data_IF_056057952879
#
_entry.id   IF_056057952879
#
_cell.length_a   1.000
_cell.length_b   1.000
_cell.length_c   1.000
_cell.angle_alpha   90.00
_cell.angle_beta   90.00
_cell.angle_gamma   90.00
#
_symmetry.space_group_name_H-M   'P 1'
#
loop_
_entity.id
_entity.type
_entity.pdbx_description
1 polymer ?
#
# COMPACT_ATOMS: atom_id res chain seq x y z
N UNK A 1 -15.22 3.96 -3.37
CA UNK A 1 -14.84 3.47 -1.71
C UNK A 1 -16.17 2.85 -0.95
N UNK A 2 -15.88 1.74 -0.37
CA UNK A 2 -17.61 1.67 0.47
C UNK A 2 -17.22 2.02 2.00
N UNK A 3 -18.61 2.52 2.42
CA UNK A 3 -18.69 3.80 3.40
C UNK A 3 -17.70 3.24 4.99
N UNK A 4 -17.85 2.01 5.01
CA UNK A 4 -16.18 1.64 5.63
C UNK A 4 -14.88 2.09 5.39
N UNK A 5 -14.68 2.48 4.54
CA UNK A 5 -13.70 2.71 3.81
C UNK A 5 -13.61 4.23 3.96
N UNK A 6 -14.75 4.92 3.38
CA UNK A 6 -14.57 5.93 3.93
C UNK A 6 -14.50 6.83 5.34
N UNK A 7 -15.34 6.04 5.99
CA UNK A 7 -15.00 6.23 7.19
C UNK A 7 -13.32 6.16 8.19
N UNK A 8 -13.06 5.35 7.81
CA UNK A 8 -11.67 5.12 8.17
C UNK A 8 -10.22 6.16 7.25
N UNK A 9 -10.39 6.48 5.93
CA UNK A 9 -9.83 7.54 5.63
C UNK A 9 -10.08 8.80 5.66
N UNK A 10 -11.36 9.31 6.14
CA UNK A 10 -11.80 10.65 6.64
C UNK A 10 -11.41 11.05 7.97
N UNK A 11 -11.05 9.22 9.29
CA UNK A 11 -10.36 9.77 10.49
C UNK A 11 -9.12 9.51 10.05
N UNK A 12 -8.06 9.01 9.08
CA UNK A 12 -6.80 9.27 8.87
C UNK A 12 -7.15 10.88 8.18
N UNK A 13 -7.47 11.12 7.51
CA UNK A 13 -7.91 12.50 7.03
C UNK A 13 -7.95 13.33 7.92
N UNK A 14 -8.37 13.73 9.47
CA UNK A 14 -9.04 14.10 10.55
C UNK A 14 -7.48 14.36 11.33
N UNK A 15 -6.48 12.85 11.06
CA UNK A 15 -5.36 12.17 12.09
C UNK A 15 -4.62 13.35 11.64
N UNK A 16 -4.45 13.31 10.35
CA UNK A 16 -3.69 14.46 9.18
C UNK A 16 -3.36 16.03 9.36
N UNK A 17 -4.69 16.28 9.45
CA UNK A 17 -4.55 17.52 9.87
C UNK A 17 -4.40 18.26 10.90
N UNK A 18 -4.58 17.46 11.99
CA UNK A 18 -3.46 17.72 13.39
C UNK A 18 -2.41 17.94 13.40
N UNK A 19 -1.65 16.83 12.60
CA UNK A 19 0.05 16.85 12.31
C UNK A 19 0.37 17.45 11.48
N UNK A 20 -0.53 17.91 10.52
CA UNK A 20 -0.24 18.69 9.90
C UNK A 20 -0.28 20.40 9.85
N UNK A 21 -1.28 20.58 10.51
CA UNK A 21 -1.54 22.07 11.15
C UNK A 21 -0.62 22.54 12.00
N UNK A 22 -0.45 21.50 13.22
CA UNK A 22 0.77 21.89 14.30
C UNK A 22 2.21 21.67 13.49
N UNK A 23 2.38 21.29 12.48
CA UNK A 23 3.82 21.44 11.87
C UNK A 23 4.18 22.69 11.06
N UNK A 24 3.20 23.53 10.69
CA UNK A 24 2.50 24.73 9.71
C UNK A 24 2.70 26.02 11.09
N UNK A 25 2.49 25.51 12.22
CA UNK A 25 2.75 26.28 12.83
C UNK A 25 3.61 26.84 13.49
N UNK A 26 4.35 25.48 14.00
CA UNK A 26 6.27 25.61 14.50
C UNK A 26 7.03 26.39 13.28
N UNK A 27 6.78 26.07 11.83
CA UNK A 27 7.42 26.53 10.90
C UNK A 27 7.35 28.26 10.94
N UNK A 28 6.51 28.73 11.05
CA UNK A 28 6.18 30.11 11.42
C UNK A 28 6.45 30.83 12.48
N UNK A 29 6.70 30.04 13.76
CA UNK A 29 7.48 30.15 14.99
C UNK A 29 9.46 30.21 14.58
N UNK A 30 10.02 30.16 13.74
CA UNK A 30 11.22 30.26 13.53
C UNK A 30 11.58 31.54 13.04
N UNK A 31 10.84 32.45 13.67
CA UNK A 31 11.18 34.19 13.11
C UNK A 31 12.36 34.33 14.06
N UNK A 32 13.90 34.30 13.62
CA UNK A 32 14.56 34.67 14.85
C UNK A 32 14.44 36.03 15.55
N UNK A 33 13.97 35.92 16.83
CA UNK A 33 13.90 36.80 17.92
C UNK A 33 15.53 36.61 18.65
N UNK A 34 16.62 37.26 18.17
CA UNK A 34 17.65 38.37 18.54
C UNK A 34 18.01 38.33 19.96
N UNK A 35 17.93 37.18 20.54
CA UNK A 35 18.46 37.08 21.58
C UNK A 35 19.16 35.97 22.36
N UNK A 36 20.74 36.08 22.64
CA UNK A 36 21.43 34.94 22.94
C UNK A 36 21.00 34.37 24.24
N UNK A 37 20.33 33.38 24.19
CA UNK A 37 20.42 32.40 25.65
C UNK A 37 20.71 30.89 25.23
N UNK A 38 21.66 30.29 26.00
CA UNK A 38 22.53 29.54 26.49
C UNK A 38 21.67 28.37 26.34
N UNK A 39 21.87 27.31 25.21
CA UNK A 39 21.00 25.97 25.50
C UNK A 39 22.22 24.91 25.41
N UNK A 40 22.20 24.19 26.80
CA UNK A 40 22.72 22.60 27.11
C UNK A 40 22.07 21.79 25.61
N UNK A 41 23.20 21.35 25.14
CA UNK A 41 23.40 20.05 24.09
C UNK A 41 22.72 19.04 24.83
N UNK A 42 21.60 18.73 24.78
CA UNK A 42 20.70 17.56 24.62
C UNK A 42 20.76 17.09 22.97
N UNK A 43 21.53 15.50 22.69
CA UNK A 43 21.39 14.80 21.92
C UNK A 43 19.86 14.61 21.16
N UNK A 44 19.22 15.29 20.66
CA UNK A 44 17.86 14.83 20.05
C UNK A 44 18.16 14.86 18.28
N UNK A 45 17.44 13.37 18.04
CA UNK A 45 17.34 13.41 16.45
C UNK A 45 16.73 14.55 15.58
N UNK A 46 17.19 14.96 14.88
CA UNK A 46 17.08 16.29 13.74
C UNK A 46 15.23 16.37 14.05
N UNK A 47 14.57 17.25 14.53
CA UNK A 47 13.27 17.38 14.33
C UNK A 47 12.02 17.60 13.40
N UNK A 48 13.20 18.18 12.09
CA UNK A 48 12.82 17.69 10.37
C UNK A 48 12.67 16.26 10.24
N UNK A 49 13.40 15.23 10.48
CA UNK A 49 13.74 13.67 10.41
C UNK A 49 12.03 13.04 11.00
N UNK A 50 12.22 13.49 12.37
CA UNK A 50 10.43 13.72 13.39
C UNK A 50 9.01 13.46 12.15
N UNK A 51 9.31 15.07 11.66
CA UNK A 51 8.40 15.36 10.97
C UNK A 51 8.05 14.33 9.57
N UNK A 52 8.76 14.47 9.13
CA UNK A 52 8.78 13.39 7.34
C UNK A 52 8.30 12.21 7.62
N UNK A 53 8.91 11.63 9.19
CA UNK A 53 8.56 10.48 9.46
C UNK A 53 6.99 10.54 9.89
N UNK A 54 6.61 11.52 10.69
CA UNK A 54 4.83 11.64 10.95
C UNK A 54 4.06 11.90 9.71
N UNK A 55 4.82 12.73 8.97
CA UNK A 55 4.17 12.46 7.29
C UNK A 55 3.97 11.71 6.54
N UNK A 56 4.94 10.77 5.92
CA UNK A 56 5.15 9.81 5.87
C UNK A 56 3.96 8.54 6.12
N UNK A 57 3.63 8.53 7.36
CA UNK A 57 2.79 7.73 8.08
C UNK A 57 1.24 8.28 7.63
N UNK A 58 1.22 9.40 7.69
CA UNK A 58 -0.35 10.12 6.87
C UNK A 58 -0.64 9.26 5.33
N UNK A 59 0.86 9.99 4.21
CA UNK A 59 0.50 9.09 3.20
C UNK A 59 0.15 7.84 3.11
N UNK A 60 0.81 6.94 4.14
CA UNK A 60 0.29 5.62 3.41
C UNK A 60 -0.91 5.37 4.42
N UNK A 61 -1.47 5.93 5.21
CA UNK A 61 -2.30 5.68 6.19
C UNK A 61 -3.68 5.84 5.04
N UNK A 62 -3.52 7.19 4.01
CA UNK A 62 -4.61 7.68 3.23
C UNK A 62 -4.41 6.93 1.84
N UNK A 63 -3.26 5.86 1.60
CA UNK A 63 -3.23 4.91 0.61
C UNK A 63 -4.07 4.11 1.12
N UNK A 64 -3.71 3.46 2.37
CA UNK A 64 -4.06 1.31 2.69
C UNK A 64 -6.21 1.97 3.01
N UNK A 65 -6.25 3.01 3.22
CA UNK A 65 -7.70 3.54 3.36
C UNK A 65 -8.09 3.38 2.03
N UNK A 66 -7.93 3.90 1.13
CA UNK A 66 -8.25 3.92 -0.34
C UNK A 66 -8.30 2.34 -0.76
N UNK A 67 -7.71 1.47 -0.35
CA UNK A 67 -6.90 0.00 -1.02
C UNK A 67 -8.44 -0.67 -0.24
N UNK A 68 -8.05 -1.07 1.01
CA UNK A 68 -9.03 -1.94 1.60
C UNK A 68 -9.24 -1.37 3.41
N UNK A 69 -10.71 -1.73 4.03
CA UNK A 69 -10.84 -1.77 5.47
C UNK A 69 -9.58 -2.82 6.57
N UNK A 70 -9.23 -3.88 5.89
CA UNK A 70 -8.54 -4.65 6.54
C UNK A 70 -7.32 -4.54 6.68
N UNK A 71 -6.54 -3.60 6.29
CA UNK A 71 -5.50 -2.96 6.28
C UNK A 71 -5.27 -1.99 7.74
N UNK A 72 -6.43 -1.67 8.48
CA UNK A 72 -6.19 -1.56 9.77
C UNK A 72 -7.10 -1.87 10.65
N UNK A 73 -6.85 -1.42 12.00
CA UNK A 73 -7.56 -2.61 12.78
C UNK A 73 -9.18 -1.74 13.38
N UNK A 74 -10.22 -1.99 12.96
CA UNK A 74 -11.42 -1.22 12.79
C UNK A 74 -12.28 -2.64 13.44
N UNK A 75 -12.37 -3.90 13.06
CA UNK A 75 -12.89 -5.00 13.38
C UNK A 75 -12.59 -5.63 14.40
N UNK A 76 -11.31 -5.85 14.93
CA UNK A 76 -10.39 -6.43 16.28
C UNK A 76 -10.28 -5.24 16.94
N UNK A 77 -11.70 -5.24 18.22
CA UNK A 77 -11.59 -4.13 19.26
C UNK A 77 -10.76 -4.61 20.08
N UNK A 78 -10.02 -3.27 21.17
CA UNK A 78 -9.28 -3.92 22.30
C UNK A 78 -9.96 -5.07 23.32
N UNK A 79 -11.60 -5.20 23.67
CA UNK A 79 -12.21 -5.86 24.11
C UNK A 79 -11.96 -7.20 23.60
N UNK A 80 -11.80 -7.48 21.98
CA UNK A 80 -11.81 -8.65 21.56
C UNK A 80 -10.54 -8.82 21.90
N UNK A 81 -9.48 -8.22 21.47
CA UNK A 81 -7.89 -8.89 21.78
C UNK A 81 -7.68 -9.07 23.17
N UNK A 82 -8.03 -8.23 23.82
CA UNK A 82 -8.40 -9.29 25.33
C UNK A 82 -9.27 -10.31 25.60
N UNK A 83 -9.82 -10.87 24.79
CA UNK A 83 -10.65 -12.31 24.67
C UNK A 83 -9.84 -12.86 24.09
N UNK A 84 -9.00 -12.99 23.13
CA UNK A 84 -8.03 -13.30 22.09
C UNK A 84 -6.47 -13.84 22.99
N UNK A 85 -6.34 -12.70 23.64
CA UNK A 85 -5.74 -13.00 24.21
C UNK A 85 -5.77 -14.09 25.38
N UNK A 86 -6.37 -13.66 26.58
CA UNK A 86 -6.85 -14.70 27.06
C UNK A 86 -6.51 -16.39 26.58
N UNK A 87 -7.26 -16.44 25.37
CA UNK A 87 -7.03 -17.92 24.81
C UNK A 87 -6.04 -17.84 24.23
N UNK A 88 -5.69 -17.39 23.45
CA UNK A 88 -3.87 -17.53 23.33
C UNK A 88 -2.84 -18.39 24.58
N UNK A 89 -2.89 -17.41 25.65
CA UNK A 89 -2.17 -17.94 26.98
C UNK A 89 -2.40 -19.51 27.47
N UNK A 90 -3.82 -19.92 27.04
CA UNK A 90 -4.10 -21.19 26.96
C UNK A 90 -3.44 -22.26 26.42
N UNK A 91 -2.79 -22.14 25.25
CA UNK A 91 -2.21 -22.76 24.41
C UNK A 91 -0.92 -23.00 24.60
N UNK A 92 -0.08 -24.66 24.16
CA UNK A 92 0.67 -24.50 24.71
C UNK A 92 1.80 -24.50 25.05
N UNK A 93 2.32 -23.59 23.50
CA UNK A 93 3.56 -23.14 23.04
C UNK A 93 3.27 -22.08 23.71
N UNK A 94 2.55 -20.97 24.62
CA UNK A 94 2.43 -19.63 24.54
C UNK A 94 2.42 -20.19 26.41
N UNK A 95 2.17 -21.23 26.97
CA UNK A 95 2.33 -21.78 28.28
C UNK A 95 4.17 -21.87 28.12
N UNK A 96 4.44 -22.94 27.76
CA UNK A 96 6.13 -22.86 27.68
C UNK A 96 7.29 -22.14 27.31
N UNK A 97 6.79 -20.89 26.61
CA UNK A 97 7.30 -19.81 26.55
C UNK A 97 6.88 -18.64 27.29
N UNK A 98 6.20 -18.73 28.59
CA UNK A 98 5.81 -17.83 29.84
C UNK A 98 6.09 -16.70 29.29
N UNK A 99 4.52 -16.70 28.31
CA UNK A 99 4.11 -15.66 27.76
C UNK A 99 3.04 -14.81 28.87
N UNK A 100 3.69 -13.36 28.52
CA UNK A 100 3.24 -12.03 29.13
C UNK A 100 1.43 -11.61 28.59
N UNK A 101 0.67 -11.27 29.56
CA UNK A 101 -0.52 -11.33 28.65
C UNK A 101 -0.29 -9.80 27.97
N UNK A 102 0.06 -8.60 28.92
CA UNK A 102 0.48 -7.67 28.47
C UNK A 102 1.15 -7.37 27.05
N UNK A 103 2.05 -8.01 27.05
CA UNK A 103 2.95 -8.30 25.47
C UNK A 103 2.07 -8.92 25.03
N UNK A 104 1.58 -9.95 24.87
CA UNK A 104 0.88 -10.40 23.66
C UNK A 104 -0.21 -9.57 23.15
N UNK A 105 -0.87 -8.53 24.19
CA UNK A 105 -1.90 -7.81 23.45
C UNK A 105 -1.04 -6.28 22.80
N UNK A 106 -0.44 -6.12 23.45
CA UNK A 106 0.47 -5.26 22.95
C UNK A 106 0.84 -5.07 21.56
N UNK A 107 1.72 -6.60 21.23
CA UNK A 107 1.86 -7.12 19.85
C UNK A 107 0.31 -6.89 19.10
N UNK A 108 -0.47 -7.52 19.16
CA UNK A 108 -1.65 -7.19 18.82
C UNK A 108 -2.34 -6.23 18.31
N UNK A 109 -1.82 -5.24 19.09
CA UNK A 109 -2.90 -4.24 19.10
C UNK A 109 -2.27 -3.25 17.93
N UNK A 110 -1.26 -3.06 17.43
CA UNK A 110 -0.45 -2.85 16.14
C UNK A 110 -0.57 -3.94 15.54
N UNK A 111 -1.65 -4.59 15.38
CA UNK A 111 -1.33 -5.26 13.95
C UNK A 111 -2.89 -5.00 13.46
N UNK A 112 -2.95 -5.28 12.17
CA UNK A 112 -4.33 -5.35 11.13
C UNK A 112 -5.28 -6.49 11.34
N UNK A 113 -6.32 -5.75 10.93
CA UNK A 113 -7.62 -6.96 11.39
C UNK A 113 -7.39 -8.48 10.41
N UNK A 114 -7.08 -8.46 8.87
CA UNK A 114 -6.10 -9.23 8.25
C UNK A 114 -5.04 -9.84 8.95
N UNK A 115 -4.13 -9.52 9.47
CA UNK A 115 -3.66 -10.45 10.40
C UNK A 115 -4.01 -11.06 11.43
N UNK A 116 -4.96 -10.16 12.16
CA UNK A 116 -5.96 -10.85 13.54
C UNK A 116 -6.60 -12.22 12.75
N UNK A 117 -7.15 -11.99 11.82
CA UNK A 117 -7.78 -12.89 11.25
C UNK A 117 -7.26 -14.66 11.70
N UNK A 118 -6.32 -14.50 11.62
CA UNK A 118 -5.55 -15.67 11.75
C UNK A 118 -5.92 -16.72 12.81
N UNK A 119 -6.71 -16.25 13.85
CA UNK A 119 -7.26 -16.55 15.00
C UNK A 119 -8.48 -17.54 15.03
N UNK A 120 -8.70 -18.68 15.02
CA UNK A 120 -9.60 -19.47 14.84
C UNK A 120 -10.55 -18.84 14.99
N UNK A 121 -11.23 -19.05 16.32
CA UNK A 121 -11.79 -18.36 17.43
C UNK A 121 -12.87 -17.54 17.18
N UNK A 122 -12.12 -16.56 16.53
CA UNK A 122 -12.63 -15.12 16.41
C UNK A 122 -12.82 -14.67 15.11
N UNK A 123 -12.54 -15.63 13.92
CA UNK A 123 -12.18 -15.66 12.74
C UNK A 123 -13.88 -14.70 12.63
N UNK A 124 -13.41 -12.91 12.15
CA UNK A 124 -14.63 -12.74 11.34
C UNK A 124 -15.54 -13.46 9.71
N UNK A 125 -16.59 -12.90 9.53
CA UNK A 125 -16.78 -13.17 7.98
C UNK A 125 -15.76 -13.16 6.75
N UNK A 126 -15.90 -13.66 6.48
CA UNK A 126 -14.64 -13.82 5.08
C UNK A 126 -15.40 -12.68 4.36
N UNK A 127 -16.70 -12.01 3.93
CA UNK A 127 -17.39 -11.12 3.41
C UNK A 127 -16.76 -9.96 3.98
N UNK A 128 -16.00 -10.06 5.16
CA UNK A 128 -14.96 -8.60 5.55
C UNK A 128 -13.59 -8.63 4.07
N UNK A 129 -13.63 -9.46 3.42
CA UNK A 129 -12.52 -9.02 2.25
C UNK A 129 -12.67 -8.84 0.94
N UNK A 130 -14.35 -8.90 0.58
CA UNK A 130 -14.89 -8.50 -0.65
C UNK A 130 -15.55 -7.32 -0.31
N UNK A 131 -15.70 -6.90 0.69
CA UNK A 131 -16.14 -5.19 1.14
C UNK A 131 -15.31 -4.04 0.94
N UNK A 132 -14.54 -3.94 -0.30
CA UNK A 132 -13.78 -3.32 -0.57
C UNK A 132 -14.00 -2.27 -2.36
N UNK A 133 -13.50 -1.17 -2.67
CA UNK A 133 -15.04 -1.10 -4.24
C UNK A 133 -13.55 -1.07 -4.87
N UNK A 134 -12.43 -1.36 -4.82
CA UNK A 134 -10.78 -1.76 -5.73
C UNK A 134 -11.30 -3.53 -5.52
N UNK A 135 -11.68 -3.84 -4.70
CA UNK A 135 -11.75 -5.44 -4.65
C UNK A 135 -13.42 -5.95 -5.59
N UNK A 136 -14.03 -5.25 -5.40
CA UNK A 136 -15.08 -5.40 -6.02
C UNK A 136 -15.07 -5.30 -7.25
N UNK A 137 -14.50 -4.05 -8.39
CA UNK A 137 -14.33 -3.62 -9.44
C UNK A 137 -13.10 -4.82 -9.86
N UNK A 138 -12.00 -5.09 -9.44
CA UNK A 138 -11.11 -6.32 -9.60
C UNK A 138 -12.21 -7.73 -10.06
N UNK A 139 -12.53 -7.96 -9.27
CA UNK A 139 -13.59 -9.04 -9.31
C UNK A 139 -14.38 -9.34 -10.52
N UNK A 140 -14.92 -8.23 -11.04
CA UNK A 140 -15.37 -8.17 -12.43
C UNK A 140 -14.49 -8.51 -13.52
N UNK A 141 -13.44 -7.55 -13.16
CA UNK A 141 -12.13 -7.64 -14.38
C UNK A 141 -11.62 -9.05 -14.44
N UNK A 142 -11.29 -10.01 -13.30
CA UNK A 142 -11.00 -11.31 -13.28
C UNK A 142 -11.91 -12.16 -14.11
N UNK A 143 -13.46 -11.95 -14.01
CA UNK A 143 -14.44 -12.82 -14.30
C UNK A 143 -14.14 -12.46 -16.21
N UNK A 144 -14.56 -11.16 -16.60
CA UNK A 144 -14.24 -11.36 -17.41
C UNK A 144 -13.16 -11.66 -18.40
N UNK A 145 -11.78 -11.28 -18.08
CA UNK A 145 -10.71 -12.18 -18.68
C UNK A 145 -10.28 -13.22 -18.48
N UNK A 146 -10.99 -14.08 -17.22
CA UNK A 146 -10.85 -15.56 -17.30
C UNK A 146 -11.56 -15.97 -17.93
N UNK A 147 -13.19 -15.64 -18.98
CA UNK A 147 -13.54 -15.94 -20.27
C UNK A 147 -12.65 -16.30 -21.40
N UNK A 148 -12.00 -14.80 -21.43
CA UNK A 148 -11.17 -14.67 -22.26
C UNK A 148 -10.05 -15.58 -22.42
N UNK A 149 -9.51 -16.16 -21.67
CA UNK A 149 -8.59 -17.34 -21.26
C UNK A 149 -7.27 -16.48 -21.05
N UNK A 150 -7.41 -15.17 -20.48
CA UNK A 150 -5.72 -14.16 -20.49
C UNK A 150 -5.37 -14.48 -19.33
N UNK A 151 -4.66 -14.56 -19.17
CA UNK A 151 -2.96 -14.62 -18.02
C UNK A 151 -2.89 -13.00 -17.37
N UNK A 152 -3.17 -12.82 -15.74
CA UNK A 152 -3.01 -11.39 -15.21
C UNK A 152 -2.27 -11.47 -14.38
N UNK A 153 -1.42 -10.45 -14.80
CA UNK A 153 -0.25 -9.89 -13.46
C UNK A 153 -0.85 -8.94 -12.54
N UNK A 154 -1.27 -9.13 -11.45
CA UNK A 154 -1.60 -8.02 -10.20
C UNK A 154 -0.71 -6.98 -9.61
N UNK A 155 -0.30 -6.07 -9.25
CA UNK A 155 0.60 -6.13 -8.82
C UNK A 155 0.34 -4.97 -7.68
N UNK A 156 1.05 -5.18 -6.70
CA UNK A 156 1.18 -3.91 -5.31
C UNK A 156 2.25 -3.23 -4.74
N UNK A 157 2.33 -2.55 -3.94
CA UNK A 157 2.84 -1.93 -3.19
C UNK A 157 2.89 -2.60 -1.97
N UNK A 158 1.61 -3.05 -1.86
CA UNK A 158 1.58 -3.60 0.07
C UNK A 158 1.64 -4.65 0.10
N UNK A 159 2.06 -6.00 0.74
CA UNK A 159 2.54 -7.35 0.63
C UNK A 159 1.45 -7.79 1.56
N UNK A 160 0.84 -7.01 2.22
CA UNK A 160 -0.61 -7.17 3.31
C UNK A 160 -1.44 -7.18 2.06
N UNK A 161 -1.71 -6.14 1.45
CA UNK A 161 -2.90 -6.20 0.17
C UNK A 161 -2.82 -7.52 -0.96
N UNK A 162 -1.42 -7.98 -1.02
CA UNK A 162 -1.62 -9.46 -1.64
C UNK A 162 -1.96 -10.39 -0.37
N UNK A 163 -1.79 -10.33 0.68
CA UNK A 163 -2.48 -10.97 1.80
C UNK A 163 -4.18 -11.26 1.60
N UNK A 164 -4.47 -10.26 1.62
CA UNK A 164 -5.79 -10.12 1.24
C UNK A 164 -6.03 -10.45 0.07
N UNK A 165 -5.85 -10.00 -1.17
CA UNK A 165 -5.79 -10.38 -2.66
C UNK A 165 -5.99 -12.05 -2.70
N UNK A 166 -5.11 -12.85 -1.72
CA UNK A 166 -5.18 -14.20 -1.69
C UNK A 166 -6.09 -14.93 -0.92
N UNK A 167 -6.86 -14.59 0.08
CA UNK A 167 -7.93 -14.80 0.54
C UNK A 167 -9.16 -14.37 -0.48
N UNK A 168 -9.34 -13.21 -0.78
CA UNK A 168 -10.21 -12.80 -1.98
C UNK A 168 -10.32 -14.43 -3.43
N UNK A 169 -9.04 -14.50 -3.54
CA UNK A 169 -9.09 -15.58 -5.08
C UNK A 169 -9.50 -17.09 -4.19
N UNK A 170 -8.83 -17.25 -2.98
CA UNK A 170 -9.19 -18.57 -2.57
C UNK A 170 -10.92 -19.00 -2.27
N UNK A 171 -11.17 -17.88 -1.71
CA UNK A 171 -13.16 -17.51 -1.49
C UNK A 171 -13.74 -17.66 -2.82
N UNK A 172 -13.31 -17.13 -4.05
CA UNK A 172 -13.53 -17.48 -5.45
C UNK A 172 -12.86 -18.76 -6.49
N UNK A 173 -12.30 -19.51 -5.49
CA UNK A 173 -11.82 -20.76 -6.05
C UNK A 173 -10.82 -20.65 -7.51
N UNK A 174 -10.28 -19.22 -7.58
CA UNK A 174 -9.44 -18.95 -8.69
C UNK A 174 -7.80 -19.50 -8.09
N UNK A 175 -7.06 -19.97 -8.93
CA UNK A 175 -5.80 -20.05 -8.70
C UNK A 175 -4.96 -19.35 -8.78
N UNK A 176 -3.97 -19.12 -8.41
CA UNK A 176 -2.84 -17.82 -8.61
C UNK A 176 -1.60 -18.37 -7.80
N UNK A 177 -0.20 -17.96 -8.57
CA UNK A 177 0.92 -17.91 -7.61
C UNK A 177 1.27 -16.06 -6.94
N UNK A 178 2.33 -16.07 -6.22
CA UNK A 178 2.72 -15.19 -5.60
C UNK A 178 4.29 -14.99 -5.48
N UNK A 179 4.78 -13.96 -5.63
CA UNK A 179 5.99 -13.24 -5.78
C UNK A 179 6.32 -12.05 -5.37
N UNK A 180 7.12 -11.96 -4.10
CA UNK A 180 7.28 -11.03 -3.61
C UNK A 180 8.73 -10.58 -3.35
N UNK A 181 9.24 -9.33 -2.41
CA UNK A 181 10.06 -9.41 -2.64
C UNK A 181 11.03 -9.97 -1.60
N UNK A 182 10.40 -10.62 -0.73
CA UNK A 182 10.91 -12.19 0.25
C UNK A 182 10.74 -13.47 0.00
N UNK A 183 10.19 -13.52 -1.64
CA UNK A 183 10.00 -14.81 -2.39
C UNK A 183 11.71 -15.27 -2.72
N UNK A 184 12.46 -16.42 -1.83
CA UNK A 184 13.75 -16.33 -2.29
C UNK A 184 14.18 -16.69 -4.06
N UNK A 185 15.24 -16.32 -4.35
CA UNK A 185 15.89 -16.15 -5.59
C UNK A 185 15.74 -17.46 -6.63
N UNK A 186 16.03 -18.47 -6.04
CA UNK A 186 16.30 -19.81 -6.69
C UNK A 186 14.98 -20.48 -6.69
N UNK A 187 13.92 -20.12 -5.89
CA UNK A 187 12.39 -20.52 -6.66
C UNK A 187 11.72 -19.33 -7.84
N UNK A 188 12.24 -18.26 -7.78
CA UNK A 188 11.72 -17.65 -8.42
C UNK A 188 11.65 -17.54 -10.53
N UNK A 189 12.66 -18.32 -10.58
CA UNK A 189 12.12 -18.86 -11.68
C UNK A 189 10.90 -19.60 -12.06
N UNK A 190 10.98 -21.02 -10.96
CA UNK A 190 10.23 -22.14 -11.36
C UNK A 190 9.02 -21.53 -11.02
N UNK A 191 8.50 -20.19 -10.14
CA UNK A 191 7.19 -19.50 -10.25
C UNK A 191 6.45 -19.09 -11.57
N UNK A 192 7.64 -18.71 -12.07
CA UNK A 192 7.56 -18.11 -13.48
C UNK A 192 7.32 -18.94 -14.34
N UNK A 193 8.21 -20.23 -14.54
CA UNK A 193 7.81 -21.57 -15.15
C UNK A 193 6.43 -22.07 -15.10
N UNK A 194 6.13 -22.08 -13.98
CA UNK A 194 4.42 -22.70 -13.68
C UNK A 194 3.56 -21.75 -13.77
N UNK A 195 3.99 -20.53 -13.77
CA UNK A 195 2.66 -19.31 -14.41
C UNK A 195 2.92 -19.42 -15.65
N UNK A 196 3.66 -19.81 -16.85
CA UNK A 196 4.20 -20.03 -17.88
C UNK A 196 3.04 -21.21 -18.32
N UNK A 197 3.68 -22.48 -18.18
CA UNK A 197 3.15 -23.73 -18.33
C UNK A 197 1.95 -24.52 -17.77
N UNK A 198 1.82 -24.14 -16.79
CA UNK A 198 -0.18 -24.49 -16.05
C UNK A 198 -1.19 -23.43 -16.67
N UNK A 199 -1.78 -24.00 -17.50
CA UNK A 199 -2.89 -23.08 -18.05
C UNK A 199 -4.04 -22.98 -16.97
N UNK A 200 -4.48 -24.19 -16.05
CA UNK A 200 -5.06 -23.47 -15.03
C UNK A 200 -4.84 -22.40 -13.65
N UNK A 201 -3.45 -21.89 -14.14
CA UNK A 201 -3.27 -20.45 -13.06
C UNK A 201 -3.47 -19.24 -14.28
N UNK A 202 -4.33 -18.72 -13.61
CA UNK A 202 -4.47 -17.24 -14.66
C UNK A 202 -4.26 -16.16 -13.73
N UNK A 203 -3.43 -15.79 -12.36
CA UNK A 203 -3.37 -14.99 -11.64
C UNK A 203 -1.97 -14.90 -11.21
N UNK A 204 -1.37 -13.84 -11.25
CA UNK A 204 0.41 -14.02 -11.07
C UNK A 204 0.04 -12.82 -9.98
N UNK A 205 -0.08 -12.84 -8.43
CA UNK A 205 0.61 -11.53 -7.63
C UNK A 205 1.88 -11.16 -7.46
N UNK A 206 1.80 -9.40 -7.65
CA UNK A 206 3.46 -9.54 -7.39
C UNK A 206 3.72 -8.48 -6.26
N UNK A 207 4.48 -8.49 -5.94
CA UNK A 207 4.73 -6.54 -5.22
C UNK A 207 5.51 -6.06 -6.03
N UNK A 208 4.95 -4.51 -6.46
CA UNK A 208 5.65 -4.20 -7.48
C UNK A 208 7.45 -3.82 -7.42
N UNK A 209 7.83 -3.86 -5.95
CA UNK A 209 9.12 -3.71 -5.54
C UNK A 209 9.86 -5.02 -6.28
N UNK A 210 9.10 -6.32 -6.22
CA UNK A 210 9.59 -7.68 -6.71
C UNK A 210 9.80 -7.62 -8.68
N UNK A 211 9.16 -6.82 -9.07
CA UNK A 211 9.20 -6.58 -10.29
C UNK A 211 10.33 -5.89 -10.64
N UNK A 212 11.75 -5.33 -10.17
CA UNK A 212 12.94 -4.76 -10.59
C UNK A 212 14.19 -5.92 -10.96
N UNK A 213 13.46 -7.82 -10.31
CA UNK A 213 14.08 -8.44 -10.45
C UNK A 213 14.78 -9.06 -11.68
N UNK A 214 14.12 -8.49 -12.56
CA UNK A 214 14.24 -9.16 -14.29
C UNK A 214 13.46 -9.90 -14.97
N UNK A 215 12.87 -10.61 -14.47
CA UNK A 215 11.98 -11.49 -14.93
C UNK A 215 10.95 -11.33 -16.15
N UNK A 216 10.89 -12.05 -17.08
CA UNK A 216 9.68 -12.42 -17.76
C UNK A 216 8.70 -12.98 -17.92
N UNK A 217 7.97 -12.03 -17.99
CA UNK A 217 5.97 -12.88 -17.50
C UNK A 217 5.40 -12.20 -18.89
N UNK A 218 6.05 -12.28 -19.97
CA UNK A 218 5.06 -12.17 -21.44
C UNK A 218 3.70 -13.75 -21.69
N UNK A 219 3.78 -14.55 -21.14
CA UNK A 219 2.32 -15.62 -20.73
C UNK A 219 1.62 -14.79 -20.69
N UNK A 220 1.84 -13.49 -19.83
CA UNK A 220 0.32 -12.44 -19.31
C UNK A 220 0.11 -11.41 -20.32
N UNK A 221 -1.31 -11.18 -20.80
CA UNK A 221 -1.82 -9.94 -21.50
C UNK A 221 -2.07 -9.17 -20.66
N UNK A 222 -2.56 -9.22 -19.78
CA UNK A 222 -3.62 -7.63 -18.95
C UNK A 222 -2.53 -7.72 -17.36
N UNK A 223 -2.05 -6.25 -17.63
CA UNK A 223 -1.42 -5.88 -16.31
C UNK A 223 -2.35 -5.16 -14.94
N UNK A 224 -2.66 -5.63 -14.40
CA UNK A 224 -3.29 -5.27 -13.21
C UNK A 224 -2.33 -3.94 -12.06
N UNK A 225 -2.66 -2.50 -12.51
CA UNK A 225 -2.10 -2.22 -10.84
C UNK A 225 -2.67 -1.61 -9.80
N UNK A 226 -3.00 -2.46 -8.62
CA UNK A 226 -3.56 -2.59 -7.71
C UNK A 226 -3.96 -1.51 -6.83
N UNK A 227 -2.22 -1.08 -6.72
CA UNK A 227 -2.20 0.61 -6.10
C UNK A 227 -0.82 0.76 -7.08
N UNK A 228 -0.17 2.20 -6.71
CA UNK A 228 0.63 2.77 -7.76
C UNK A 228 1.75 2.83 -6.76
N UNK A 229 2.92 2.94 -7.17
CA UNK A 229 4.28 3.39 -6.86
C UNK A 229 4.30 5.37 -6.56
N UNK A 230 4.57 5.60 -5.49
CA UNK A 230 5.05 6.97 -5.48
C UNK A 230 6.53 7.56 -6.94
N UNK A 231 7.42 6.11 -7.17
CA UNK A 231 7.75 6.80 -7.99
C UNK A 231 7.49 6.37 -9.51
N UNK A 232 6.86 6.71 -10.32
CA UNK A 232 5.97 5.91 -11.61
C UNK A 232 6.60 5.44 -12.32
N UNK A 233 8.54 5.28 -12.81
CA UNK A 233 9.04 4.55 -13.38
C UNK A 233 9.34 2.97 -13.06
N UNK A 234 9.14 3.06 -11.70
CA UNK A 234 8.23 1.40 -10.91
C UNK A 234 7.51 0.55 -11.62
N UNK A 235 6.64 1.88 -11.30
CA UNK A 235 5.10 1.14 -12.39
C UNK A 235 5.34 0.66 -14.15
N UNK A 236 5.85 1.44 -14.10
CA UNK A 236 6.85 1.13 -15.54
C UNK A 236 7.48 -0.06 -15.68
N UNK A 237 8.68 -0.20 -14.74
CA UNK A 237 9.34 -1.24 -14.95
C UNK A 237 8.41 -2.37 -14.54
N UNK A 238 7.22 -2.36 -14.13
CA UNK A 238 6.56 -3.51 -13.71
C UNK A 238 5.64 -4.13 -14.66
N UNK A 239 5.37 -2.94 -15.91
CA UNK A 239 4.22 -2.81 -16.90
C UNK A 239 5.42 -3.95 -17.58
N UNK A 240 6.36 -3.68 -18.03
CA UNK A 240 7.23 -4.17 -18.59
C UNK A 240 7.85 -5.66 -18.73
N UNK A 241 7.71 -5.99 -17.77
CA UNK A 241 7.28 -7.34 -17.34
C UNK A 241 6.55 -8.20 -18.74
N UNK A 242 5.39 -7.53 -18.58
CA UNK A 242 4.24 -8.43 -19.86
C UNK A 242 4.36 -7.64 -20.81
N UNK A 243 4.94 -6.41 -21.35
CA UNK A 243 5.25 -5.50 -22.09
C UNK A 243 6.70 -5.86 -22.79
N UNK A 244 6.96 -6.70 -23.33
CA UNK A 244 8.47 -7.37 -23.70
C UNK A 244 8.57 -7.73 -24.97
N UNK A 245 9.80 -8.15 -25.37
CA UNK A 245 10.04 -9.03 -26.65
C UNK A 245 9.56 -10.59 -26.13
N UNK A 246 8.86 -11.25 -27.02
CA UNK A 246 8.52 -12.21 -26.73
C UNK A 246 6.66 -12.41 -26.76
N UNK A 247 6.11 -11.33 -26.06
CA UNK A 247 4.73 -10.59 -26.28
C UNK A 247 4.20 -11.13 -27.31
N UNK A 248 2.92 -12.15 -27.30
CA UNK A 248 2.42 -12.23 -28.63
C UNK A 248 0.72 -11.39 -29.09
N UNK A 249 0.17 -10.90 -27.84
CA UNK A 249 -0.45 -10.08 -27.56
C UNK A 249 -0.49 -8.72 -26.70
N UNK A 250 -1.52 -8.11 -27.28
CA UNK A 250 -1.77 -6.57 -27.15
C UNK A 250 -1.68 -6.48 -25.07
N UNK A 251 -0.65 -6.06 -24.87
CA UNK A 251 -0.82 -5.91 -23.55
C UNK A 251 -1.60 -4.84 -23.03
N UNK A 252 -2.16 -5.18 -22.04
CA UNK A 252 -3.48 -3.87 -21.74
C UNK A 252 -3.27 -3.60 -20.06
N UNK A 253 -3.02 -2.68 -19.77
CA UNK A 253 -2.62 -1.77 -18.34
C UNK A 253 -4.17 -1.19 -17.58
N UNK A 254 -4.14 -1.90 -16.83
CA UNK A 254 -5.26 -1.37 -15.92
C UNK A 254 -4.35 -0.92 -14.87
N UNK A 255 -4.91 0.57 -14.54
CA UNK A 255 -4.78 1.26 -12.51
C UNK A 255 -5.96 1.41 -12.07
N UNK A 256 -6.59 0.97 -11.05
CA UNK A 256 -7.50 0.83 -10.11
C UNK A 256 -6.88 2.17 -9.20
N UNK A 257 -8.40 3.46 -9.12
CA UNK A 257 -7.62 4.48 -8.78
C UNK A 257 -8.84 5.01 -8.16
N UNK A 258 -9.06 5.01 -6.72
CA UNK A 258 -10.34 5.15 -5.49
C UNK A 258 -10.18 6.97 -6.15
N UNK A 259 -11.75 7.01 -6.55
CA UNK A 259 -11.97 8.29 -6.71
C UNK A 259 -12.21 9.64 -5.59
N UNK A 260 -11.91 10.50 -5.72
CA UNK A 260 -11.77 11.44 -4.39
C UNK A 260 -10.53 11.03 -3.31
N UNK A 261 -9.90 10.44 -3.30
CA UNK A 261 -8.39 10.14 -2.73
C UNK A 261 -7.02 10.61 -2.78
N UNK A 262 -6.18 10.42 -2.24
CA UNK A 262 -4.76 10.49 -2.72
C UNK A 262 -4.30 10.17 -3.49
N UNK A 263 -5.11 9.02 -4.09
CA UNK A 263 -3.90 8.48 -5.53
C UNK A 263 -4.56 8.95 -6.02
N UNK A 264 -5.68 9.88 -6.87
CA UNK A 264 -5.78 10.79 -7.54
C UNK A 264 -4.74 11.87 -8.41
N UNK A 265 -3.94 12.40 -7.12
CA UNK A 265 -2.99 13.10 -6.69
C UNK A 265 -1.82 12.59 -6.97
N UNK A 266 -1.27 11.08 -6.78
CA UNK A 266 -0.71 9.90 -6.90
C UNK A 266 -0.24 9.75 -8.31
N UNK A 267 -1.52 10.14 -9.20
CA UNK A 267 -1.47 9.06 -10.60
C UNK A 267 -0.97 11.11 -11.19
N UNK A 268 -1.76 11.90 -10.91
CA UNK A 268 -1.85 12.79 -11.70
C UNK A 268 -0.15 13.45 -11.77
N UNK A 269 0.53 13.63 -10.66
CA UNK A 269 1.79 13.80 -10.29
C UNK A 269 2.80 13.08 -11.18
N UNK A 270 2.46 11.76 -10.94
CA UNK A 270 3.35 10.39 -11.47
C UNK A 270 3.25 10.89 -12.95
N UNK A 271 2.03 11.39 -13.58
CA UNK A 271 1.78 11.44 -15.42
C UNK A 271 2.73 12.91 -15.43
N UNK A 272 2.28 13.89 -14.76
CA UNK A 272 3.41 15.14 -14.73
C UNK A 272 4.94 14.83 -14.54
N UNK A 273 5.52 14.18 -14.03
CA UNK A 273 6.75 13.71 -14.00
C UNK A 273 7.36 13.06 -15.32
N UNK A 274 6.62 12.03 -15.31
CA UNK A 274 6.59 10.80 -16.99
C UNK A 274 7.01 12.20 -17.86
N UNK A 275 5.80 12.83 -18.19
CA UNK A 275 5.82 13.72 -19.61
C UNK A 275 7.23 14.91 -19.20
N UNK A 276 7.60 15.30 -17.52
CA UNK A 276 8.72 16.05 -17.56
C UNK A 276 10.12 15.47 -18.08
N UNK A 277 10.21 14.16 -17.70
CA UNK A 277 11.52 13.43 -17.85
C UNK A 277 11.47 12.68 -19.73
N UNK A 278 10.48 13.22 -20.39
CA UNK A 278 10.27 12.72 -21.24
C UNK A 278 11.11 14.41 -22.17
N UNK A 279 10.74 14.99 -22.00
CA UNK A 279 10.85 16.45 -22.26
C UNK A 279 12.44 16.75 -22.31
N UNK A 280 12.82 16.05 -20.90
CA UNK A 280 13.99 16.44 -20.77
C UNK A 280 15.11 15.46 -21.11
N UNK A 281 14.41 14.56 -21.67
CA UNK A 281 15.45 13.23 -22.03
C UNK A 281 16.59 13.26 -22.97
N UNK A 282 16.55 14.85 -23.55
CA UNK A 282 18.33 14.85 -24.36
C UNK A 282 19.46 15.46 -23.19
N UNK A 283 19.18 15.47 -21.90
CA UNK A 283 20.19 16.03 -21.18
C UNK A 283 20.07 15.73 -19.48
N UNK A 284 20.20 14.74 -19.66
CA UNK A 284 19.55 14.21 -17.51
C UNK A 284 20.51 12.76 -16.83
N UNK A 285 21.71 12.97 -16.09
CA UNK A 285 22.15 11.77 -15.76
C UNK A 285 20.84 11.23 -15.01
N UNK A 286 21.37 9.41 -14.58
CA UNK A 286 19.96 8.93 -13.63
C UNK A 286 19.89 9.48 -12.44
N UNK A 287 19.03 9.88 -11.88
CA UNK A 287 18.88 10.69 -10.73
C UNK A 287 18.16 8.96 -9.71
N UNK A 288 18.99 9.26 -8.84
CA UNK A 288 18.48 8.19 -7.68
C UNK A 288 16.75 8.12 -7.65
N UNK A 289 16.80 7.01 -7.08
CA UNK A 289 15.22 6.49 -6.98
C UNK A 289 14.61 6.95 -5.93
N UNK A 290 15.44 6.90 -4.61
CA UNK A 290 15.00 7.10 -2.96
C UNK A 290 15.12 8.93 -3.58
N UNK A 291 15.45 9.70 -4.23
CA UNK A 291 15.03 11.16 -4.05
C UNK A 291 13.93 11.52 -5.15
N UNK A 292 13.79 10.91 -6.19
CA UNK A 292 12.61 10.54 -7.27
C UNK A 292 11.47 10.66 -5.81
N UNK A 293 11.56 9.40 -5.45
CA UNK A 293 10.32 9.16 -4.02
C UNK A 293 9.81 10.16 -3.16
N UNK A 294 11.19 10.15 -3.02
CA UNK A 294 10.97 11.86 -2.04
C UNK A 294 10.52 13.11 -2.14
N UNK A 295 10.45 13.70 -3.39
CA UNK A 295 10.15 14.33 -4.28
C UNK A 295 8.53 14.50 -3.75
N UNK A 296 8.16 13.64 -4.64
CA UNK A 296 6.63 12.92 -5.14
C UNK A 296 6.23 13.18 -3.58
N UNK A 297 6.35 12.40 -2.82
CA UNK A 297 5.82 12.60 -0.95
C UNK A 297 5.91 14.30 -0.63
N UNK A 298 6.79 14.82 -0.94
CA UNK A 298 6.71 16.00 -0.47
C UNK A 298 5.37 17.10 -1.20
N UNK A 299 5.44 16.89 -2.79
CA UNK A 299 4.92 17.64 -3.59
C UNK A 299 2.93 17.20 -2.42
N UNK A 300 2.69 15.74 -2.79
CA UNK A 300 1.49 14.97 -1.87
C UNK A 300 1.33 15.69 -0.62
N UNK A 301 1.76 16.03 0.07
CA UNK A 301 2.14 16.55 1.86
C UNK A 301 1.56 18.09 1.26
N UNK A 302 2.24 18.83 0.23
CA UNK A 302 2.25 20.13 0.25
C UNK A 302 0.46 20.20 -0.40
N UNK A 303 0.05 19.53 -1.35
CA UNK A 303 -1.17 19.51 -2.35
C UNK A 303 -2.16 18.96 -1.13
N UNK A 304 -2.20 18.08 -0.30
CA UNK A 304 -2.70 17.93 0.54
C UNK A 304 -3.23 18.93 1.58
N UNK A 305 -1.98 19.44 2.12
CA UNK A 305 -2.32 20.85 3.00
C UNK A 305 -2.90 22.08 2.46
N UNK A 306 -2.71 21.96 1.41
CA UNK A 306 -3.56 22.93 0.36
C UNK A 306 -5.42 22.89 0.43
N UNK A 307 -5.29 21.49 0.35
CA UNK A 307 -7.29 20.97 0.13
C UNK A 307 -7.53 21.08 1.73
N UNK A 308 -6.65 20.70 2.53
CA UNK A 308 -7.14 21.36 4.44
C UNK A 308 -7.57 22.46 4.86
N UNK A 309 -6.42 23.48 4.09
CA UNK A 309 -6.69 25.31 4.02
C UNK A 309 -7.90 25.31 3.46
N UNK A 310 -8.69 24.96 2.49
CA UNK A 310 -9.70 25.49 1.50
C UNK A 310 -10.88 24.98 1.98
N UNK A 311 -10.90 23.69 2.79
CA UNK A 311 -11.79 23.31 3.27
C UNK A 311 -12.31 23.81 4.86
N UNK A 312 -11.35 24.79 5.19
CA UNK A 312 -11.44 25.21 6.45
C UNK A 312 -12.21 26.64 6.02
N UNK A 313 -11.76 27.24 5.03
CA UNK A 313 -12.59 28.56 5.08
C UNK A 313 -13.68 28.77 4.07
N UNK A 314 -14.43 27.53 3.82
CA UNK A 314 -15.90 27.62 3.40
C UNK A 314 -17.00 27.38 4.15
N UNK A 315 -17.56 28.51 4.32
CA UNK A 315 -18.70 27.98 5.55
C UNK A 315 -19.74 27.27 4.98
N UNK A 316 -20.07 27.03 6.15
CA UNK A 316 -21.07 25.85 5.95
C UNK A 316 -22.64 26.50 5.33
#
# INVERSE_FOLDING_TARGET
MTDLQRTIYRDALKRSRKTIIEAAIEETSDIPSSIPSRKTRMTGRSKDKIYAENSSNVLMDLRKAALHPMLFRTRFTDETLSAITKHLLKEPDFKRRGAIAELVKEDMSVMTDSELQSTRKYLQDEACYVDAGKIQVLLGLLSEYKKDGRKILIFSQFTQMLDILQAVLKKHAMRYLVLTGSTPVDVRQSLVDEFTEDESINIFLLSTKAGGMGINLTAASVVIMFDQDFNPHNDRQAQDRAYRIGQKRDVEVIKLISRGTIEEDILRLGETKLALDEAVAGDAEEKDDGTSERAMKTSLLNTLRLQLESESIAPD
#
